data_IF_841205441863
#
_entry.id   IF_841205441863
#
_cell.length_a   1.000
_cell.length_b   1.000
_cell.length_c   1.000
_cell.angle_alpha   90.00
_cell.angle_beta   90.00
_cell.angle_gamma   90.00
#
_symmetry.space_group_name_H-M   'P 1'
#
loop_
_entity.id
_entity.type
_entity.pdbx_description
1 polymer ?
#
# COMPACT_ATOMS: atom_id res chain seq x y z
N UNK A 1 -40.57 72.09 -44.61
CA UNK A 1 -39.63 73.17 -44.12
C UNK A 1 -39.62 72.79 -42.97
N UNK A 2 -38.79 72.74 -42.25
CA UNK A 2 -37.65 72.29 -41.49
C UNK A 2 -38.47 72.40 -40.00
N UNK A 3 -37.81 70.82 -39.26
CA UNK A 3 -37.12 71.34 -38.10
C UNK A 3 -36.49 69.69 -37.41
N UNK A 4 -35.00 69.46 -37.85
CA UNK A 4 -34.65 68.81 -36.98
C UNK A 4 -34.77 68.75 -35.28
N UNK A 5 -34.97 67.56 -34.91
CA UNK A 5 -34.57 67.60 -33.23
C UNK A 5 -34.29 66.27 -33.29
N UNK A 6 -32.81 66.58 -32.88
CA UNK A 6 -32.11 65.56 -32.11
C UNK A 6 -32.31 64.76 -31.19
N UNK A 7 -32.69 63.47 -30.95
CA UNK A 7 -32.05 62.91 -29.49
C UNK A 7 -31.27 62.49 -29.00
N UNK A 8 -30.77 63.31 -28.24
CA UNK A 8 -29.31 63.21 -27.44
C UNK A 8 -29.57 61.78 -26.78
N UNK A 9 -28.72 61.05 -26.99
CA UNK A 9 -27.97 59.88 -26.15
C UNK A 9 -27.73 60.67 -25.37
N UNK A 10 -28.14 60.25 -24.19
CA UNK A 10 -27.30 60.98 -22.68
C UNK A 10 -26.54 59.64 -22.56
N UNK A 11 -25.40 59.33 -23.03
CA UNK A 11 -24.59 58.54 -22.52
C UNK A 11 -24.02 58.65 -21.19
N UNK A 12 -24.68 58.21 -20.22
CA UNK A 12 -24.26 58.32 -18.84
C UNK A 12 -23.41 56.83 -19.10
N UNK A 13 -22.04 57.85 -19.15
CA UNK A 13 -20.35 56.89 -18.82
C UNK A 13 -20.62 57.25 -17.22
N UNK A 14 -21.51 55.33 -16.76
CA UNK A 14 -21.07 55.60 -15.43
C UNK A 14 -19.72 55.15 -15.07
N UNK A 15 -19.38 56.66 -14.75
CA UNK A 15 -17.83 55.97 -14.28
C UNK A 15 -18.35 54.94 -13.19
N UNK A 16 -17.37 54.02 -13.99
CA UNK A 16 -17.04 52.55 -12.66
C UNK A 16 -15.94 53.07 -12.16
N UNK A 17 -16.46 53.86 -11.22
CA UNK A 17 -15.49 54.13 -9.98
C UNK A 17 -15.35 52.36 -8.80
N UNK A 18 -14.15 51.69 -9.38
CA UNK A 18 -13.93 50.71 -8.81
C UNK A 18 -13.76 51.50 -7.29
N UNK A 19 -14.77 51.27 -6.55
CA UNK A 19 -14.64 51.45 -5.11
C UNK A 19 -13.60 50.31 -4.41
N UNK A 20 -12.45 51.72 -4.09
CA UNK A 20 -11.22 50.97 -3.73
C UNK A 20 -11.34 51.21 -2.20
N UNK A 21 -12.47 50.11 -1.46
CA UNK A 21 -12.41 50.09 -0.10
C UNK A 21 -11.46 49.81 0.17
N UNK A 22 -10.62 50.36 1.28
CA UNK A 22 -9.64 49.97 1.94
C UNK A 22 -10.13 49.37 3.42
N UNK A 23 -9.28 47.63 3.39
CA UNK A 23 -9.87 46.60 4.71
C UNK A 23 -8.27 46.60 4.98
N UNK A 24 -8.66 46.95 6.29
CA UNK A 24 -8.15 46.54 7.34
C UNK A 24 -7.94 45.51 7.68
N UNK A 25 -6.76 44.56 6.91
CA UNK A 25 -6.13 43.41 7.46
C UNK A 25 -5.16 43.14 8.13
N UNK A 26 -4.76 42.91 9.55
CA UNK A 26 -3.77 42.75 10.49
C UNK A 26 -2.72 44.08 9.92
N UNK A 27 -3.32 45.06 10.57
CA UNK A 27 -2.29 46.35 10.87
C UNK A 27 -1.81 46.68 9.52
N UNK A 28 -1.85 46.08 8.31
CA UNK A 28 -1.82 46.90 7.29
C UNK A 28 -2.73 47.39 6.21
N UNK A 29 -2.62 48.48 5.81
CA UNK A 29 -3.73 48.81 5.02
C UNK A 29 -3.17 48.36 3.28
N UNK A 30 -4.18 47.84 2.38
CA UNK A 30 -4.08 46.88 1.24
C UNK A 30 -4.64 47.89 0.35
N UNK A 31 -4.85 48.66 -0.42
CA UNK A 31 -6.04 48.35 -1.67
C UNK A 31 -5.97 47.40 -2.30
N UNK A 32 -7.53 47.01 -2.55
CA UNK A 32 -7.88 45.30 -3.14
C UNK A 32 -8.98 45.54 -3.90
N UNK A 33 -9.28 45.69 -5.06
CA UNK A 33 -10.28 45.66 -5.85
C UNK A 33 -11.31 44.82 -5.15
N UNK A 34 -12.66 45.37 -5.36
CA UNK A 34 -13.86 44.95 -4.90
C UNK A 34 -13.94 43.36 -4.44
N UNK A 35 -13.88 42.37 -5.94
CA UNK A 35 -13.67 40.93 -5.59
C UNK A 35 -12.42 40.53 -3.95
N UNK A 36 -11.51 41.12 -4.34
CA UNK A 36 -10.18 40.34 -3.57
C UNK A 36 -10.61 41.02 -2.21
N UNK A 37 -11.62 42.27 -1.66
CA UNK A 37 -11.94 42.57 -0.72
C UNK A 37 -13.22 41.54 0.05
N UNK A 38 -13.93 40.86 -0.91
CA UNK A 38 -15.38 40.19 -0.44
C UNK A 38 -14.36 38.97 -0.16
N UNK A 39 -13.43 38.34 -1.15
CA UNK A 39 -12.71 36.72 -0.61
C UNK A 39 -11.77 37.09 0.61
N UNK A 40 -11.31 38.78 0.97
CA UNK A 40 -10.65 38.88 2.11
C UNK A 40 -11.37 38.59 3.31
N UNK A 41 -12.72 39.23 3.26
CA UNK A 41 -13.87 39.43 4.48
C UNK A 41 -13.95 38.13 4.57
N UNK A 42 -14.25 37.04 3.42
CA UNK A 42 -15.40 35.79 3.55
C UNK A 42 -13.81 34.90 4.54
N UNK A 43 -12.80 35.07 4.39
CA UNK A 43 -11.14 34.48 4.64
C UNK A 43 -11.27 35.32 6.33
N UNK A 44 -11.11 35.89 7.07
CA UNK A 44 -11.52 36.10 7.92
C UNK A 44 -12.44 36.31 8.99
N UNK A 45 -13.92 35.98 8.25
CA UNK A 45 -14.61 35.23 9.05
C UNK A 45 -14.52 34.26 9.06
N UNK A 46 -14.32 33.27 8.41
CA UNK A 46 -14.33 31.71 8.19
C UNK A 46 -12.44 31.54 9.41
N UNK A 47 -11.80 32.67 9.62
CA UNK A 47 -11.15 32.40 10.63
C UNK A 47 -11.64 32.43 12.00
N UNK A 48 -12.26 33.43 11.85
CA UNK A 48 -13.08 33.89 13.78
C UNK A 48 -13.88 32.66 13.46
N UNK A 49 -14.59 31.91 12.39
CA UNK A 49 -15.49 30.83 13.20
C UNK A 49 -14.86 29.41 13.65
N UNK A 50 -13.42 29.35 12.39
CA UNK A 50 -11.97 28.25 12.92
C UNK A 50 -11.72 28.28 14.21
N UNK A 51 -11.34 29.59 14.82
CA UNK A 51 -11.13 29.74 16.29
C UNK A 51 -11.98 29.56 17.18
N UNK A 52 -13.29 30.28 16.81
CA UNK A 52 -14.64 29.83 18.10
C UNK A 52 -14.77 28.46 18.18
N UNK A 53 -15.16 27.84 16.93
CA UNK A 53 -15.08 26.23 17.09
C UNK A 53 -14.32 25.40 18.14
N UNK A 54 -12.71 26.01 17.82
CA UNK A 54 -11.60 25.22 17.95
C UNK A 54 -11.44 25.38 19.70
N UNK A 55 -11.87 26.65 19.90
CA UNK A 55 -12.10 27.14 21.66
C UNK A 55 -13.53 26.01 22.52
N UNK A 56 -14.63 26.41 21.82
CA UNK A 56 -15.61 25.04 21.86
C UNK A 56 -15.25 24.04 21.96
N UNK A 57 -14.37 23.08 21.45
CA UNK A 57 -14.08 21.81 21.22
C UNK A 57 -12.98 21.39 22.48
N UNK A 58 -12.51 22.57 22.97
CA UNK A 58 -11.12 22.70 23.69
C UNK A 58 -12.13 22.58 24.94
N UNK A 59 -12.93 23.19 24.68
CA UNK A 59 -13.88 23.59 26.35
C UNK A 59 -14.14 21.92 26.67
N UNK A 60 -15.10 21.67 25.45
CA UNK A 60 -16.08 20.10 25.13
C UNK A 60 -15.20 19.10 26.08
N UNK A 61 -14.04 19.15 25.25
CA UNK A 61 -12.60 17.91 25.77
C UNK A 61 -12.77 18.07 27.16
N UNK A 62 -12.13 19.05 27.69
CA UNK A 62 -12.02 19.50 29.42
C UNK A 62 -12.76 19.05 30.53
N UNK A 63 -13.90 19.35 29.77
CA UNK A 63 -15.15 18.51 30.64
C UNK A 63 -15.43 17.27 30.18
N UNK A 64 -15.18 16.64 29.55
CA UNK A 64 -15.39 15.10 28.85
C UNK A 64 -14.12 14.51 29.98
N UNK A 65 -12.96 15.32 29.89
CA UNK A 65 -11.38 14.55 30.79
C UNK A 65 -12.06 14.73 32.28
N UNK A 66 -12.88 15.98 32.57
CA UNK A 66 -13.03 16.09 34.13
C UNK A 66 -13.96 14.94 35.06
N UNK A 67 -15.16 15.11 33.69
CA UNK A 67 -16.71 13.72 33.74
C UNK A 67 -15.99 12.33 34.06
N UNK A 68 -14.57 11.99 32.88
CA UNK A 68 -14.25 10.95 33.08
C UNK A 68 -13.01 10.45 34.24
N UNK A 69 -12.31 11.75 34.85
CA UNK A 69 -12.15 11.63 36.27
C UNK A 69 -12.72 11.07 37.04
N UNK A 70 -14.22 11.64 37.35
CA UNK A 70 -14.83 12.01 38.61
C UNK A 70 -15.42 10.48 38.72
N UNK A 71 -16.00 10.02 37.18
CA UNK A 71 -17.16 8.88 37.04
C UNK A 71 -16.41 7.81 36.50
N UNK A 72 -15.19 7.88 36.52
CA UNK A 72 -14.97 6.73 35.45
C UNK A 72 -14.95 6.68 33.91
N UNK A 73 -14.62 4.98 33.39
CA UNK A 73 -14.76 5.33 32.00
C UNK A 73 -15.78 5.06 31.37
N UNK A 74 -16.80 4.37 32.09
CA UNK A 74 -18.12 3.52 31.49
C UNK A 74 -18.97 4.65 31.49
N UNK A 75 -19.21 6.01 32.19
CA UNK A 75 -20.12 6.95 31.85
C UNK A 75 -19.42 7.86 31.15
N UNK A 76 -18.78 7.56 30.60
CA UNK A 76 -18.04 8.48 29.58
C UNK A 76 -16.91 7.96 28.49
N UNK A 77 -17.18 6.33 27.68
CA UNK A 77 -16.76 6.20 26.83
C UNK A 77 -15.33 7.02 25.35
N UNK A 78 -14.36 6.69 25.56
CA UNK A 78 -13.36 6.73 24.82
C UNK A 78 -14.25 6.28 23.66
N UNK A 79 -14.86 7.38 22.50
CA UNK A 79 -15.35 7.65 21.09
C UNK A 79 -14.08 7.39 20.44
N UNK A 80 -14.14 5.84 19.45
CA UNK A 80 -12.91 4.91 18.97
C UNK A 80 -13.08 5.87 17.55
N UNK A 81 -11.98 6.43 16.83
CA UNK A 81 -12.13 6.98 15.54
C UNK A 81 -12.66 6.13 14.83
N UNK A 82 -13.54 6.66 13.95
CA UNK A 82 -13.36 5.87 12.49
C UNK A 82 -12.87 5.97 12.08
N UNK A 83 -11.97 4.78 12.01
CA UNK A 83 -10.67 4.23 10.72
C UNK A 83 -11.21 3.67 9.80
N UNK A 84 -10.52 3.90 8.42
CA UNK A 84 -11.31 3.02 7.31
C UNK A 84 -11.22 1.17 7.44
N UNK A 85 -10.22 0.89 8.73
CA UNK A 85 -10.45 -0.34 9.08
C UNK A 85 -11.69 -1.03 9.51
N UNK A 86 -11.44 0.23 10.36
CA UNK A 86 -12.75 0.11 11.78
C UNK A 86 -14.29 0.19 10.96
N UNK A 87 -14.16 0.50 9.95
CA UNK A 87 -15.77 0.95 9.06
C UNK A 87 -15.59 -0.19 7.91
N UNK A 88 -14.60 -1.02 7.79
CA UNK A 88 -14.50 -2.07 6.99
C UNK A 88 -15.86 -2.84 7.08
N UNK A 89 -16.77 -2.57 5.48
CA UNK A 89 -17.60 -3.13 4.90
C UNK A 89 -17.73 -5.41 5.92
N UNK A 90 -17.87 -6.16 6.34
CA UNK A 90 -17.88 -7.31 6.49
C UNK A 90 -17.97 -8.04 5.02
N UNK A 91 -17.37 -8.93 5.34
CA UNK A 91 -17.00 -9.90 3.65
C UNK A 91 -17.13 -11.04 4.54
N UNK A 92 -18.15 -11.46 3.34
CA UNK A 92 -18.79 -13.16 4.25
C UNK A 92 -17.72 -14.17 4.02
N UNK A 93 -16.41 -13.61 3.39
CA UNK A 93 -15.17 -14.73 3.04
C UNK A 93 -13.97 -14.84 4.26
N UNK A 94 -14.20 -14.22 4.82
CA UNK A 94 -13.59 -14.05 5.99
C UNK A 94 -13.37 -15.54 6.93
N UNK A 95 -12.43 -16.09 7.08
CA UNK A 95 -12.07 -17.88 7.60
C UNK A 95 -11.87 -17.20 8.89
N UNK A 96 -13.21 -18.40 9.62
CA UNK A 96 -12.85 -18.14 11.33
C UNK A 96 -12.00 -19.03 11.62
N UNK A 97 -11.68 -18.65 13.06
CA UNK A 97 -10.61 -19.55 13.49
C UNK A 97 -10.15 -21.29 13.37
N UNK A 98 -11.66 -21.31 13.22
CA UNK A 98 -12.04 -23.37 13.31
C UNK A 98 -13.24 -23.55 12.20
N UNK A 99 -12.69 -23.06 11.10
CA UNK A 99 -13.88 -23.28 10.19
C UNK A 99 -13.38 -25.18 9.42
N UNK A 100 -14.08 -25.73 9.62
CA UNK A 100 -13.83 -27.17 9.12
C UNK A 100 -13.75 -27.53 7.71
N UNK A 101 -14.33 -26.61 6.89
CA UNK A 101 -14.46 -26.47 5.55
C UNK A 101 -13.02 -25.76 4.72
N UNK A 102 -12.08 -24.78 5.69
CA UNK A 102 -10.93 -24.45 5.13
C UNK A 102 -10.03 -25.46 5.25
N UNK A 103 -10.09 -26.17 6.36
CA UNK A 103 -8.98 -27.06 6.89
C UNK A 103 -8.82 -27.66 5.89
N UNK A 104 -10.14 -28.55 5.61
CA UNK A 104 -10.59 -29.39 4.20
C UNK A 104 -10.05 -28.85 3.05
N UNK A 105 -9.98 -28.26 2.70
CA UNK A 105 -9.19 -27.38 1.43
C UNK A 105 -7.94 -27.14 1.57
N UNK A 106 -7.39 -26.48 2.07
CA UNK A 106 -6.01 -26.68 2.69
C UNK A 106 -5.32 -27.48 2.98
N UNK A 107 -5.85 -28.83 3.14
CA UNK A 107 -5.41 -29.62 3.38
C UNK A 107 -5.12 -30.77 2.11
N UNK A 108 -6.10 -30.55 1.02
CA UNK A 108 -6.36 -31.26 -0.31
C UNK A 108 -5.62 -30.68 -1.58
N UNK A 109 -5.30 -29.10 -1.42
CA UNK A 109 -5.00 -28.49 -2.23
C UNK A 109 -3.80 -28.28 -2.22
N UNK A 110 -3.27 -28.57 -4.04
CA UNK A 110 -2.05 -28.52 -4.91
C UNK A 110 -0.83 -28.08 -3.79
N UNK A 111 -0.51 -27.08 -3.01
CA UNK A 111 0.26 -27.04 -2.06
C UNK A 111 0.36 -27.86 -0.53
N UNK A 112 -0.58 -28.58 -0.44
CA UNK A 112 -0.50 -29.67 1.13
C UNK A 112 0.72 -30.51 0.63
N UNK A 113 1.35 -31.05 0.09
CA UNK A 113 2.23 -32.08 0.43
C UNK A 113 3.66 -30.93 0.70
N UNK A 114 3.39 -29.59 0.61
CA UNK A 114 4.88 -29.00 1.04
C UNK A 114 4.74 -28.57 2.42
N UNK A 115 3.34 -28.48 2.91
CA UNK A 115 3.02 -28.11 3.70
C UNK A 115 3.15 -29.14 5.09
N UNK A 116 2.43 -30.21 4.42
CA UNK A 116 3.12 -31.73 4.66
C UNK A 116 4.43 -31.96 5.39
N UNK A 117 5.71 -31.37 4.22
CA UNK A 117 6.92 -31.74 4.77
C UNK A 117 7.30 -32.24 3.74
N UNK A 118 6.79 -33.13 2.40
CA UNK A 118 6.98 -34.03 1.95
C UNK A 118 7.76 -33.51 0.81
N UNK A 119 8.08 -32.64 0.26
CA UNK A 119 8.45 -31.66 -0.57
C UNK A 119 9.50 -30.60 -0.22
N UNK A 120 10.80 -30.61 -0.37
CA UNK A 120 11.68 -28.64 0.19
C UNK A 120 11.55 -28.07 -1.05
N UNK A 121 11.13 -27.12 -1.07
CA UNK A 121 10.93 -26.35 -1.64
C UNK A 121 12.34 -25.77 -2.88
N UNK A 122 12.13 -26.14 -4.19
CA UNK A 122 12.89 -25.41 -4.84
C UNK A 122 12.51 -24.50 -6.52
N UNK A 123 12.93 -23.34 -5.75
CA UNK A 123 12.37 -22.13 -6.53
C UNK A 123 13.27 -21.75 -7.71
N UNK A 124 13.25 -21.80 -8.95
CA UNK A 124 13.55 -20.76 -10.05
C UNK A 124 13.44 -19.47 -9.86
N UNK A 125 14.05 -18.85 -9.80
CA UNK A 125 13.96 -17.31 -10.33
C UNK A 125 14.65 -17.03 -11.30
N UNK A 126 13.88 -16.33 -12.32
CA UNK A 126 14.38 -15.87 -13.52
C UNK A 126 13.44 -14.25 -13.99
N UNK A 127 14.16 -13.98 -14.95
CA UNK A 127 13.75 -12.65 -15.62
C UNK A 127 13.03 -12.26 -16.53
N UNK A 128 12.43 -10.98 -17.43
CA UNK A 128 12.21 -11.45 -18.49
C UNK A 128 12.87 -11.31 -19.68
N UNK A 129 12.91 -11.80 -20.76
CA UNK A 129 14.07 -11.81 -22.00
C UNK A 129 14.63 -10.12 -21.54
N UNK A 130 15.87 -10.47 -21.92
CA UNK A 130 16.78 -8.93 -22.40
C UNK A 130 16.77 -7.93 -20.84
N UNK A 131 16.07 -8.51 -19.49
CA UNK A 131 16.16 -7.24 -18.66
C UNK A 131 17.31 -6.65 -18.50
N UNK A 132 17.18 -5.44 -17.59
CA UNK A 132 18.52 -4.61 -17.49
C UNK A 132 18.51 -4.82 -15.73
N UNK A 133 19.71 -4.61 -16.10
CA UNK A 133 20.87 -4.65 -14.28
C UNK A 133 20.11 -4.48 -13.06
N UNK A 134 19.07 -3.77 -13.17
CA UNK A 134 18.15 -3.11 -12.03
C UNK A 134 16.97 -4.54 -11.30
N UNK A 135 16.66 -5.22 -12.90
CA UNK A 135 16.07 -6.01 -12.38
C UNK A 135 16.40 -7.52 -12.18
N UNK A 136 18.24 -7.76 -12.18
CA UNK A 136 18.83 -8.63 -11.99
C UNK A 136 19.14 -8.68 -10.62
N UNK A 137 19.60 -7.39 -10.57
CA UNK A 137 19.57 -6.74 -8.81
C UNK A 137 18.65 -7.54 -8.07
N UNK A 138 17.58 -6.98 -8.18
CA UNK A 138 16.47 -7.50 -7.61
C UNK A 138 16.56 -9.17 -7.48
N UNK A 139 16.58 -9.73 -8.76
CA UNK A 139 16.64 -11.31 -8.51
C UNK A 139 18.09 -11.79 -7.12
N UNK A 140 18.86 -11.33 -7.44
CA UNK A 140 19.59 -11.59 -6.67
C UNK A 140 19.45 -11.31 -4.94
N UNK A 141 18.62 -10.09 -5.15
CA UNK A 141 18.39 -10.10 -3.61
C UNK A 141 16.83 -11.28 -3.00
N UNK A 142 16.01 -11.35 -3.97
CA UNK A 142 15.44 -12.37 -4.11
C UNK A 142 16.38 -13.99 -3.71
N UNK A 143 17.19 -14.19 -4.47
CA UNK A 143 18.07 -15.19 -4.16
C UNK A 143 18.78 -15.30 -2.84
N UNK A 144 19.37 -14.46 -2.28
CA UNK A 144 19.68 -14.05 -1.02
C UNK A 144 18.66 -14.38 0.03
N UNK A 145 17.43 -13.67 -0.12
CA UNK A 145 15.89 -14.19 0.70
C UNK A 145 15.58 -15.57 1.27
N UNK A 146 15.14 -16.00 -0.24
CA UNK A 146 14.79 -17.44 -0.62
C UNK A 146 16.08 -18.46 -0.49
N UNK A 147 15.75 -19.80 0.49
CA UNK A 147 16.89 -20.11 0.96
C UNK A 147 16.52 -21.40 -0.52
N UNK A 148 17.66 -22.11 -1.00
CA UNK A 148 17.24 -23.17 -2.16
C UNK A 148 16.68 -22.59 -3.44
N UNK A 149 16.77 -21.22 -3.98
CA UNK A 149 16.86 -20.97 -4.96
C UNK A 149 17.68 -21.00 -6.29
N UNK A 150 17.20 -20.65 -6.96
CA UNK A 150 18.04 -20.66 -8.34
C UNK A 150 18.25 -19.47 -9.28
N UNK A 151 18.64 -18.90 -9.70
CA UNK A 151 18.72 -17.36 -10.31
C UNK A 151 19.19 -17.99 -11.69
N UNK A 152 18.15 -18.12 -13.34
CA UNK A 152 18.68 -18.47 -14.36
C UNK A 152 18.23 -17.30 -14.94
N UNK A 153 19.01 -16.73 -16.44
CA UNK A 153 18.87 -15.89 -17.51
C UNK A 153 18.08 -16.76 -18.26
N UNK A 154 16.92 -16.59 -19.05
CA UNK A 154 16.17 -16.96 -19.95
C UNK A 154 17.05 -17.16 -21.28
N UNK A 155 18.02 -16.26 -22.06
CA UNK A 155 18.99 -16.56 -22.59
C UNK A 155 18.23 -16.67 -24.15
N UNK A 156 16.47 -16.47 -24.09
CA UNK A 156 15.72 -16.52 -25.61
C UNK A 156 14.84 -18.03 -25.54
N UNK A 157 14.84 -18.28 -24.39
CA UNK A 157 14.07 -19.67 -24.49
C UNK A 157 12.70 -18.96 -23.86
N UNK A 158 11.83 -20.14 -24.61
CA UNK A 158 10.17 -19.63 -24.07
C UNK A 158 9.85 -20.06 -22.82
N UNK A 159 8.93 -19.03 -22.17
CA UNK A 159 8.66 -19.69 -20.84
C UNK A 159 7.94 -21.31 -20.21
N UNK A 160 7.03 -21.41 -21.61
CA UNK A 160 6.62 -22.69 -21.92
C UNK A 160 7.70 -23.60 -21.55
N UNK A 161 9.05 -23.59 -22.26
CA UNK A 161 10.03 -24.72 -22.69
C UNK A 161 11.10 -24.62 -21.26
N UNK A 162 10.71 -23.09 -20.62
CA UNK A 162 11.67 -23.04 -18.73
C UNK A 162 10.65 -24.00 -18.25
N UNK A 163 9.54 -24.37 -19.02
CA UNK A 163 8.57 -24.67 -17.37
C UNK A 163 8.76 -26.44 -17.33
N UNK A 164 8.70 -26.51 -18.75
CA UNK A 164 8.69 -28.13 -18.95
C UNK A 164 10.65 -28.63 -18.50
N UNK A 165 11.34 -27.56 -18.49
CA UNK A 165 12.69 -28.14 -17.85
C UNK A 165 12.64 -27.89 -16.64
N UNK A 166 11.97 -26.69 -15.81
CA UNK A 166 12.24 -27.18 -14.78
C UNK A 166 11.16 -27.94 -13.91
N UNK A 167 10.16 -28.41 -14.46
CA UNK A 167 9.21 -29.96 -14.36
C UNK A 167 9.97 -31.30 -14.42
N UNK A 168 11.28 -30.94 -15.59
CA UNK A 168 12.60 -32.24 -15.27
C UNK A 168 12.96 -32.33 -14.34
N UNK A 169 13.34 -30.96 -13.70
CA UNK A 169 14.72 -30.93 -12.49
C UNK A 169 13.79 -30.68 -11.72
N UNK A 170 12.74 -31.11 -11.27
CA UNK A 170 11.67 -31.43 -10.17
C UNK A 170 12.13 -29.82 -9.17
N UNK A 171 11.94 -28.61 -9.72
CA UNK A 171 11.85 -27.22 -9.44
C UNK A 171 10.11 -27.40 -8.69
N UNK A 172 10.19 -26.63 -7.54
CA UNK A 172 8.90 -26.07 -6.89
C UNK A 172 8.00 -25.38 -7.51
N UNK A 173 8.45 -24.39 -7.59
CA UNK A 173 8.51 -23.00 -8.04
C UNK A 173 8.74 -22.27 -8.60
N UNK A 174 8.58 -21.15 -9.68
CA UNK A 174 9.00 -20.49 -10.74
C UNK A 174 8.51 -18.99 -10.50
N UNK A 175 9.63 -18.31 -10.00
CA UNK A 175 9.53 -16.51 -9.82
C UNK A 175 9.82 -16.00 -11.05
N UNK A 176 8.79 -14.93 -11.91
CA UNK A 176 9.25 -14.70 -13.08
C UNK A 176 9.35 -12.80 -12.87
N UNK A 177 10.37 -12.73 -13.01
CA UNK A 177 10.60 -10.69 -12.63
C UNK A 177 9.90 -10.18 -13.95
N UNK A 178 9.06 -9.29 -13.92
CA UNK A 178 8.89 -8.50 -15.41
C UNK A 178 9.37 -7.46 -14.96
N UNK A 179 9.80 -6.99 -15.99
CA UNK A 179 10.68 -5.21 -16.35
C UNK A 179 9.55 -4.50 -16.94
N UNK A 180 9.42 -3.38 -16.91
CA UNK A 180 8.78 -2.52 -17.53
C UNK A 180 9.45 -1.05 -17.88
N UNK A 181 9.98 -0.67 -18.86
CA UNK A 181 11.04 1.09 -19.18
C UNK A 181 12.44 1.08 -18.03
N UNK A 182 12.87 0.23 -17.85
CA UNK A 182 13.99 -0.09 -16.70
C UNK A 182 13.62 -0.45 -15.63
N UNK A 183 12.55 -0.80 -15.26
CA UNK A 183 12.02 -0.71 -14.27
C UNK A 183 11.62 -2.39 -13.37
N UNK A 184 11.49 -3.01 -12.26
CA UNK A 184 10.61 -3.97 -12.35
C UNK A 184 9.13 -3.64 -11.63
N UNK A 185 8.40 -4.11 -12.42
CA UNK A 185 6.75 -4.06 -12.61
C UNK A 185 6.23 -5.27 -12.02
N UNK A 186 6.78 -6.32 -12.59
CA UNK A 186 5.68 -7.33 -12.41
C UNK A 186 6.00 -8.55 -12.04
N UNK A 187 5.51 -9.49 -11.11
CA UNK A 187 6.18 -10.65 -10.62
C UNK A 187 5.10 -12.16 -10.62
N UNK A 188 5.47 -12.62 -11.80
CA UNK A 188 4.47 -14.10 -11.44
C UNK A 188 5.07 -14.68 -10.47
N UNK A 189 4.54 -15.64 -10.04
CA UNK A 189 4.79 -16.66 -8.94
C UNK A 189 4.02 -17.98 -9.53
N UNK A 190 4.27 -18.99 -9.90
CA UNK A 190 3.69 -20.28 -10.45
C UNK A 190 4.39 -21.60 -9.54
N UNK A 191 3.48 -22.22 -9.00
CA UNK A 191 3.88 -23.12 -8.45
C UNK A 191 3.91 -24.74 -9.44
N UNK A 192 4.77 -25.37 -9.56
CA UNK A 192 4.74 -26.15 -10.67
C UNK A 192 5.03 -27.98 -9.68
N UNK A 193 4.27 -29.05 -10.15
CA UNK A 193 4.04 -28.79 -12.09
C UNK A 193 2.96 -28.73 -12.33
N UNK A 194 1.45 -28.08 -11.67
CA UNK A 194 0.43 -28.36 -11.93
C UNK A 194 -0.42 -27.05 -11.11
N UNK A 195 0.15 -26.08 -9.90
CA UNK A 195 -0.26 -25.59 -9.11
C UNK A 195 -0.73 -24.27 -9.65
N UNK A 196 -1.03 -23.03 -8.75
CA UNK A 196 -1.93 -21.82 -9.01
C UNK A 196 -0.57 -20.31 -9.77
N UNK A 197 -1.11 -19.94 -10.27
CA UNK A 197 -0.32 -19.12 -10.96
C UNK A 197 -0.95 -17.55 -10.61
N UNK A 198 0.10 -16.90 -9.56
CA UNK A 198 -0.39 -15.34 -9.24
C UNK A 198 0.79 -14.59 -10.14
N UNK A 199 -0.15 -13.43 -10.51
CA UNK A 199 0.15 -12.38 -11.33
C UNK A 199 0.70 -11.10 -10.06
N UNK A 200 1.75 -10.49 -9.55
CA UNK A 200 1.48 -9.34 -8.70
C UNK A 200 2.25 -7.74 -9.46
N UNK A 201 1.95 -7.19 -9.06
CA UNK A 201 1.95 -6.08 -9.93
C UNK A 201 3.15 -4.66 -8.89
N UNK A 202 4.48 -4.92 -8.75
CA UNK A 202 5.29 -4.49 -7.73
C UNK A 202 5.10 -2.88 -7.97
N UNK A 203 5.07 -2.52 -6.51
CA UNK A 203 5.28 -0.69 -6.88
C UNK A 203 6.53 -0.87 -5.37
N UNK A 204 7.05 0.60 -5.99
CA UNK A 204 7.60 1.31 -4.94
C UNK A 204 9.19 0.60 -4.24
N UNK A 205 9.67 -0.78 -5.54
CA UNK A 205 10.87 -1.39 -5.37
C UNK A 205 11.80 -0.47 -4.59
N UNK A 206 13.12 -0.72 -3.66
CA UNK A 206 13.57 -0.33 -3.29
C UNK A 206 14.78 -1.39 -3.29
N UNK A 207 16.07 -1.17 -3.81
CA UNK A 207 16.89 -1.93 -3.20
C UNK A 207 17.54 -1.87 -1.68
N UNK A 208 18.36 -2.87 -1.54
CA UNK A 208 19.10 -2.34 0.43
C UNK A 208 20.04 -1.48 0.10
N UNK A 209 20.73 -1.37 -0.92
CA UNK A 209 21.25 -0.04 -1.29
C UNK A 209 20.86 1.34 -0.76
N UNK A 210 19.27 1.42 -1.62
CA UNK A 210 18.87 2.47 -1.18
C UNK A 210 18.49 2.51 -0.25
N UNK A 211 18.10 1.99 1.00
CA UNK A 211 17.60 2.04 2.18
C UNK A 211 18.56 2.48 3.19
N UNK A 212 18.31 3.97 3.92
CA UNK A 212 19.14 4.05 5.01
C UNK A 212 19.44 3.17 5.92
N UNK A 213 20.37 2.88 6.48
CA UNK A 213 21.13 2.12 7.61
C UNK A 213 20.36 0.70 7.70
N UNK A 214 20.42 -0.04 6.29
CA UNK A 214 20.02 -0.92 5.82
C UNK A 214 21.00 -2.32 6.50
N UNK A 215 21.69 -2.61 7.16
CA UNK A 215 22.28 -3.78 7.35
C UNK A 215 22.51 -4.88 6.46
N UNK A 216 23.57 -5.09 6.14
CA UNK A 216 23.88 -6.81 5.31
C UNK A 216 24.01 -7.52 6.26
N UNK A 217 23.55 -8.14 6.92
CA UNK A 217 23.43 -9.28 7.92
C UNK A 217 23.99 -10.71 7.05
N UNK A 218 24.85 -11.27 7.71
CA UNK A 218 25.28 -12.98 7.34
C UNK A 218 23.75 -13.68 7.12
N UNK A 219 23.76 -14.21 5.65
CA UNK A 219 23.21 -15.11 5.29
C UNK A 219 23.37 -16.47 6.31
N UNK A 220 23.05 -16.79 6.88
CA UNK A 220 22.68 -18.05 8.10
C UNK A 220 21.78 -18.33 8.53
N UNK A 221 21.07 -20.03 8.39
CA UNK A 221 19.99 -20.66 8.26
C UNK A 221 18.87 -19.80 7.69
N UNK A 222 17.91 -20.84 7.96
CA UNK A 222 16.47 -20.15 7.22
C UNK A 222 15.55 -19.71 7.70
N UNK A 223 15.07 -18.52 6.77
CA UNK A 223 14.37 -16.79 8.24
C UNK A 223 13.49 -17.64 8.57
N UNK A 224 12.47 -16.96 9.44
CA UNK A 224 11.29 -16.94 9.64
C UNK A 224 10.57 -15.91 9.01
N UNK A 225 9.16 -16.65 8.45
CA UNK A 225 7.82 -16.33 7.70
C UNK A 225 7.37 -15.76 8.97
N UNK A 226 6.82 -14.27 8.47
CA UNK A 226 5.85 -13.53 9.33
C UNK A 226 4.42 -13.22 8.22
N UNK A 227 3.31 -14.03 8.17
CA UNK A 227 2.41 -13.39 6.96
C UNK A 227 1.13 -13.21 7.74
N UNK A 228 0.85 -11.69 7.66
CA UNK A 228 0.00 -10.66 8.33
C UNK A 228 -1.14 -10.30 7.58
N UNK A 229 -2.85 -10.29 8.37
CA UNK A 229 -3.55 -9.60 7.31
C UNK A 229 -3.92 -10.38 6.53
N UNK A 230 -3.50 -11.64 6.17
CA UNK A 230 -4.39 -12.60 4.68
C UNK A 230 -5.92 -13.15 5.44
N UNK A 231 -6.82 -12.74 5.90
CA UNK A 231 -8.14 -13.31 6.53
C UNK A 231 -8.81 -14.18 6.10
N UNK A 232 -9.20 -13.25 4.57
CA UNK A 232 -10.12 -13.80 3.95
C UNK A 232 -9.32 -15.32 2.98
N UNK A 233 -10.54 -15.90 2.63
CA UNK A 233 -10.42 -17.62 1.48
C UNK A 233 -9.21 -17.00 0.70
N UNK A 234 -9.56 -16.22 0.12
CA UNK A 234 -8.69 -15.36 -1.25
C UNK A 234 -7.01 -15.73 -0.85
N UNK A 235 -7.34 -14.76 0.77
CA UNK A 235 -5.92 -14.25 1.33
C UNK A 235 -5.45 -15.35 1.71
N UNK A 236 -5.73 -16.40 2.44
CA UNK A 236 -5.30 -17.72 2.70
C UNK A 236 -4.59 -18.79 1.67
N UNK A 237 -5.08 -18.62 0.50
CA UNK A 237 -4.76 -18.91 -0.76
C UNK A 237 -3.62 -18.52 -1.49
N UNK A 238 -3.35 -17.09 -1.21
CA UNK A 238 -2.31 -16.36 -1.25
C UNK A 238 -1.11 -16.49 -0.47
N UNK A 239 -1.76 -16.52 0.79
CA UNK A 239 -0.36 -16.49 1.98
C UNK A 239 0.05 -17.95 2.12
N UNK A 240 -0.35 -19.11 1.55
CA UNK A 240 -0.23 -20.29 0.98
C UNK A 240 1.07 -20.74 0.27
N UNK A 241 0.51 -19.67 -0.92
CA UNK A 241 1.30 -19.37 -2.37
C UNK A 241 2.96 -18.88 -2.27
N UNK A 242 2.69 -17.50 -1.30
CA UNK A 242 4.25 -16.85 -0.67
C UNK A 242 5.03 -17.80 0.59
N UNK A 243 3.96 -18.72 0.74
CA UNK A 243 4.48 -19.55 2.13
C UNK A 243 5.81 -20.63 1.54
N UNK A 244 4.82 -21.06 0.56
CA UNK A 244 5.39 -22.19 -0.19
C UNK A 244 6.84 -21.94 -0.73
N UNK A 245 7.36 -20.44 -1.04
CA UNK A 245 8.77 -20.47 -1.45
C UNK A 245 10.09 -20.44 -0.57
N UNK A 246 9.84 -20.50 1.03
CA UNK A 246 10.36 -20.96 1.92
C UNK A 246 10.57 -21.88 2.44
N UNK A 247 11.37 -22.78 3.10
CA UNK A 247 11.33 -24.19 3.64
C UNK A 247 10.55 -23.83 5.58
N UNK A 248 9.99 -24.63 6.26
CA UNK A 248 9.40 -24.29 7.37
C UNK A 248 9.83 -24.92 8.74
N UNK A 249 11.60 -24.98 8.12
CA UNK A 249 12.16 -25.02 9.35
C UNK A 249 12.83 -24.12 9.69
N UNK A 250 12.69 -22.72 10.29
CA UNK A 250 12.84 -21.42 10.64
C UNK A 250 14.28 -21.79 11.60
N UNK A 251 15.46 -21.11 11.19
CA UNK A 251 16.45 -20.97 12.14
C UNK A 251 16.04 -19.86 13.23
N UNK A 252 16.01 -19.85 14.10
CA UNK A 252 15.56 -18.78 15.26
C UNK A 252 17.09 -18.30 15.45
N UNK A 253 17.95 -18.66 15.25
CA UNK A 253 19.38 -18.20 15.63
C UNK A 253 20.23 -17.46 15.17
N UNK A 254 19.94 -17.73 13.33
CA UNK A 254 19.95 -16.81 12.81
C UNK A 254 19.35 -14.96 12.52
N UNK A 255 18.11 -15.27 13.46
CA UNK A 255 17.44 -13.94 13.43
C UNK A 255 17.04 -13.04 11.87
N UNK A 256 16.89 -13.82 11.20
CA UNK A 256 16.32 -13.73 9.98
C UNK A 256 14.89 -13.61 9.77
N UNK A 257 14.08 -12.65 9.03
CA UNK A 257 12.68 -12.71 9.48
C UNK A 257 12.54 -12.00 8.38
N UNK A 258 11.11 -12.84 7.29
CA UNK A 258 10.70 -12.24 6.14
C UNK A 258 9.45 -12.29 6.39
N UNK A 259 8.50 -10.74 5.97
CA UNK A 259 7.71 -10.26 6.37
C UNK A 259 6.50 -10.04 5.28
N UNK A 260 5.26 -10.38 5.33
CA UNK A 260 4.57 -9.99 4.29
C UNK A 260 3.33 -9.96 4.89
N UNK A 261 2.92 -8.60 4.97
CA UNK A 261 1.65 -7.40 5.55
C UNK A 261 1.22 -7.35 4.39
N UNK A 262 -0.39 -7.53 4.71
CA UNK A 262 -1.40 -7.07 3.83
C UNK A 262 -2.25 -6.40 4.48
N UNK A 263 -2.23 -5.06 4.03
CA UNK A 263 -3.04 -3.65 4.25
C UNK A 263 -3.73 -3.42 2.94
N UNK A 264 -5.16 -3.32 2.72
CA UNK A 264 -6.16 -2.93 1.90
C UNK A 264 -5.38 -3.60 0.22
N UNK A 265 -5.16 -5.20 -0.02
CA UNK A 265 -4.82 -5.42 -1.01
C UNK A 265 -3.55 -5.36 -1.40
N UNK A 266 -2.74 -4.11 -0.69
CA UNK A 266 -1.06 -4.00 -0.67
C UNK A 266 -0.66 -4.95 0.21
N UNK A 267 0.32 -6.02 -0.50
CA UNK A 267 1.11 -6.95 0.45
C UNK A 267 2.73 -6.47 0.39
N UNK A 268 3.14 -6.06 1.65
CA UNK A 268 3.74 -4.91 1.86
C UNK A 268 5.23 -6.30 2.14
N UNK A 269 6.29 -6.31 1.48
CA UNK A 269 7.23 -7.17 1.58
C UNK A 269 8.32 -6.44 2.26
N UNK A 270 9.07 -7.11 3.62
CA UNK A 270 10.44 -6.69 3.81
C UNK A 270 11.01 -8.03 4.33
N UNK A 271 12.55 -8.25 4.23
CA UNK A 271 13.73 -8.83 4.85
C UNK A 271 14.13 -7.96 5.85
N UNK A 272 13.76 -8.45 7.12
CA UNK A 272 14.91 -7.95 8.09
C UNK A 272 16.26 -9.03 8.59
N UNK A 273 16.96 -8.53 9.38
CA UNK A 273 18.14 -9.05 9.55
C UNK A 273 18.59 -8.58 11.11
#
# INVERSE_FOLDING_TARGET
MLKLNVWVVINFVLNCFIFLEVVVMSGKEKPVGGLKLVRAIRRERAKELRTIKSKEKRKRVAERRKLRATFGEDICPVQQPKTLENTREYDETIVLPNDEEEVYEENTDEIAPYFHMKTKPKVLLTTSPKAKVVSWKLCYEFHRCIPNSHVIGRKGISLKRLISLANSKNYTDIVVVHEDRRSPNGLVLCHLPDGPTAYFKMQNVKLPKDIKNCGKGAVFGNPELVLNNFSTRLGHTVARMLACLFPQDPHFGGRRVVTFHNQRDYIFFRHHW
#
